data_IF_957231692931
#
_entry.id   IF_957231692931
#
_cell.length_a   1.000
_cell.length_b   1.000
_cell.length_c   1.000
_cell.angle_alpha   90.00
_cell.angle_beta   90.00
_cell.angle_gamma   90.00
#
_symmetry.space_group_name_H-M   'P 1'
#
loop_
_entity.id
_entity.type
_entity.pdbx_description
1 polymer ?
#
# COMPACT_ATOMS: atom_id res chain seq x y z
N UNK A 1 1.57 16.65 2.65
CA UNK A 1 2.74 16.13 1.38
C UNK A 1 1.63 14.90 0.81
N UNK A 2 1.08 15.22 -0.47
CA UNK A 2 0.43 13.70 -1.32
C UNK A 2 1.18 13.18 -1.03
N UNK A 3 -0.04 12.05 -1.15
CA UNK A 3 0.51 10.34 -1.01
C UNK A 3 -0.36 9.56 -2.26
N UNK A 4 -0.42 8.51 -3.10
CA UNK A 4 -0.58 7.93 -3.56
C UNK A 4 -0.11 5.92 -3.70
N UNK A 5 -0.73 5.51 -3.84
CA UNK A 5 -0.61 4.23 -3.87
C UNK A 5 -1.07 3.74 -5.48
N UNK A 6 -0.17 2.80 -6.15
CA UNK A 6 -0.19 2.28 -7.46
C UNK A 6 -0.15 0.76 -7.32
N UNK A 7 -1.34 -0.14 -7.80
CA UNK A 7 -0.78 -1.31 -7.77
C UNK A 7 -0.97 -1.58 -9.39
N UNK A 8 -0.20 -2.19 -9.84
CA UNK A 8 0.58 -2.71 -11.38
C UNK A 8 0.07 -4.05 -11.43
N UNK A 9 -0.57 -4.45 -12.82
CA UNK A 9 -0.46 -5.57 -13.62
C UNK A 9 0.46 -5.54 -14.21
N UNK A 10 1.83 -6.12 -14.74
CA UNK A 10 2.43 -6.46 -15.88
C UNK A 10 2.65 -7.77 -16.65
N UNK A 11 3.28 -7.87 -17.91
CA UNK A 11 3.82 -8.67 -18.19
C UNK A 11 4.18 -10.04 -17.31
N UNK A 12 4.15 -11.38 -17.39
CA UNK A 12 4.77 -11.83 -16.19
C UNK A 12 6.10 -12.55 -16.85
N UNK A 13 6.73 -12.10 -15.96
CA UNK A 13 8.61 -12.24 -15.82
C UNK A 13 8.84 -10.90 -16.33
N UNK A 14 8.27 -9.88 -15.94
CA UNK A 14 8.55 -8.41 -16.47
C UNK A 14 8.78 -7.28 -15.03
N UNK A 15 8.62 -8.24 -14.13
CA UNK A 15 8.24 -7.31 -12.77
C UNK A 15 9.66 -6.79 -12.35
N UNK A 16 11.24 -7.26 -12.77
CA UNK A 16 12.03 -6.06 -12.11
C UNK A 16 12.38 -5.26 -13.15
N UNK A 17 12.38 -5.44 -14.69
CA UNK A 17 12.07 -4.37 -15.58
C UNK A 17 11.45 -2.98 -15.07
N UNK A 18 9.76 -3.53 -14.77
CA UNK A 18 8.95 -2.43 -14.50
C UNK A 18 9.54 -1.60 -13.25
N UNK A 19 9.66 -2.59 -11.90
CA UNK A 19 10.54 -1.82 -10.79
C UNK A 19 11.78 -0.95 -11.14
N UNK A 20 12.38 -0.88 -12.01
CA UNK A 20 13.98 -0.59 -12.45
C UNK A 20 13.07 0.71 -12.80
N UNK A 21 12.51 0.72 -13.98
CA UNK A 21 11.57 1.67 -14.69
C UNK A 21 10.75 3.00 -13.69
N UNK A 22 10.35 2.12 -12.47
CA UNK A 22 9.72 2.83 -11.57
C UNK A 22 10.72 3.80 -10.58
N UNK A 23 12.02 3.18 -10.82
CA UNK A 23 13.14 3.90 -10.00
C UNK A 23 13.41 5.30 -10.73
N UNK A 24 13.08 5.65 -12.03
CA UNK A 24 13.14 6.73 -12.53
C UNK A 24 12.39 7.44 -12.19
N UNK A 25 11.31 7.68 -11.59
CA UNK A 25 10.28 8.34 -11.70
C UNK A 25 10.87 9.17 -10.03
N UNK A 26 10.85 10.12 -9.69
CA UNK A 26 11.23 11.22 -8.45
C UNK A 26 10.24 11.29 -7.55
N UNK A 27 9.17 11.05 -7.54
CA UNK A 27 8.16 10.85 -6.50
C UNK A 27 7.42 9.71 -5.87
N UNK A 28 8.01 8.47 -6.82
CA UNK A 28 8.10 7.25 -6.42
C UNK A 28 8.84 6.88 -4.92
N UNK A 29 8.47 7.04 -3.69
CA UNK A 29 9.29 6.14 -2.74
C UNK A 29 9.21 5.00 -2.53
N UNK A 30 8.51 4.16 -3.12
CA UNK A 30 8.41 3.12 -2.68
C UNK A 30 8.09 2.13 -3.92
N UNK A 31 8.50 0.82 -4.44
CA UNK A 31 8.12 0.14 -5.03
C UNK A 31 8.31 -1.09 -4.80
N UNK A 32 7.50 -2.29 -4.99
CA UNK A 32 7.87 -3.77 -5.06
C UNK A 32 7.03 -4.77 -4.90
N UNK A 33 7.33 -6.00 -5.77
CA UNK A 33 6.64 -6.55 -6.26
C UNK A 33 5.84 -7.42 -5.16
N UNK A 34 4.86 -8.05 -5.77
CA UNK A 34 3.29 -8.64 -4.87
C UNK A 34 3.41 -10.53 -5.35
N UNK A 35 2.84 -10.89 -4.32
CA UNK A 35 1.81 -11.72 -4.79
C UNK A 35 0.53 -12.02 -4.89
N UNK A 36 -0.40 -12.23 -5.87
CA UNK A 36 -1.82 -11.93 -5.58
C UNK A 36 -2.32 -11.69 -6.86
N UNK A 37 -3.21 -10.81 -7.41
CA UNK A 37 -3.77 -10.59 -8.50
C UNK A 37 -3.45 -9.29 -8.98
N UNK A 38 -2.04 -8.52 -8.29
CA UNK A 38 -1.51 -7.80 -8.53
C UNK A 38 -0.07 -8.07 -8.16
N UNK A 39 1.20 -7.30 -9.42
CA UNK A 39 2.75 -8.14 -9.40
C UNK A 39 3.32 -6.56 -8.80
N UNK A 40 2.62 -5.71 -8.73
CA UNK A 40 3.76 -4.57 -8.27
C UNK A 40 2.85 -3.81 -6.87
N UNK A 41 3.30 -3.28 -6.00
CA UNK A 41 2.44 -1.94 -5.33
C UNK A 41 3.98 -1.22 -5.64
N UNK A 42 3.07 0.31 -5.72
CA UNK A 42 4.54 1.42 -5.59
C UNK A 42 3.34 2.42 -4.57
N UNK A 43 4.55 3.18 -3.70
CA UNK A 43 4.27 4.38 -3.27
C UNK A 43 4.52 5.78 -3.44
N UNK A 44 3.68 7.01 -3.56
CA UNK A 44 4.01 8.11 -4.50
C UNK A 44 3.93 9.26 -3.38
N UNK A 45 5.13 9.89 -3.32
CA UNK A 45 4.83 11.46 -2.44
C UNK A 45 5.04 12.45 -3.43
N UNK A 46 4.47 13.56 -3.47
CA UNK A 46 5.21 14.32 -3.56
C UNK A 46 4.10 15.77 -2.64
N UNK A 47 4.74 17.20 -3.37
CA UNK A 47 4.02 18.81 -2.90
C UNK A 47 3.54 18.82 -3.50
N UNK A 48 2.71 18.26 -4.62
CA UNK A 48 1.13 18.93 -5.36
C UNK A 48 0.32 17.86 -5.70
N UNK A 49 -0.70 17.62 -5.81
CA UNK A 49 -1.74 16.08 -6.60
C UNK A 49 -1.48 16.00 -8.17
N UNK A 50 -0.86 17.67 -8.72
CA UNK A 50 -1.06 17.41 -9.71
C UNK A 50 0.38 16.76 -10.44
N UNK A 51 1.18 16.67 -9.58
CA UNK A 51 2.39 16.20 -9.90
C UNK A 51 2.25 14.58 -10.07
N UNK A 52 1.74 13.81 -8.98
CA UNK A 52 1.09 12.82 -8.80
C UNK A 52 0.61 12.32 -9.96
N UNK A 53 -0.41 12.50 -10.12
CA UNK A 53 -1.40 12.56 -11.63
C UNK A 53 -0.57 12.45 -12.92
N UNK A 54 0.53 13.44 -12.92
CA UNK A 54 1.35 14.03 -14.03
C UNK A 54 2.37 12.02 -14.23
N UNK A 55 2.99 12.24 -12.79
CA UNK A 55 3.88 11.11 -12.64
C UNK A 55 3.24 9.28 -13.25
N UNK A 56 1.88 9.51 -12.46
CA UNK A 56 1.04 8.07 -12.68
C UNK A 56 0.45 8.62 -14.55
N UNK A 57 -0.05 9.52 -15.14
CA UNK A 57 -0.06 9.37 -16.11
C UNK A 57 1.06 9.61 -17.26
N UNK A 58 1.97 9.99 -17.43
CA UNK A 58 2.98 10.50 -18.59
C UNK A 58 4.18 9.29 -17.64
N UNK A 59 4.37 8.79 -16.52
CA UNK A 59 5.23 7.49 -16.46
C UNK A 59 4.70 6.59 -15.95
N UNK A 60 4.09 6.56 -15.01
CA UNK A 60 3.76 5.05 -14.40
C UNK A 60 3.18 4.28 -15.80
N UNK A 61 2.34 4.84 -16.61
CA UNK A 61 1.20 4.14 -17.40
C UNK A 61 1.77 4.63 -18.72
N UNK A 62 2.89 4.77 -19.07
CA UNK A 62 4.09 5.00 -20.15
C UNK A 62 5.06 3.65 -20.16
N UNK A 63 5.36 2.90 -18.90
CA UNK A 63 6.29 1.79 -19.06
C UNK A 63 6.26 0.74 -19.70
N UNK A 64 6.44 0.30 -20.86
CA UNK A 64 6.54 -1.06 -21.05
C UNK A 64 6.02 -2.18 -20.39
N UNK A 65 5.33 -3.29 -21.01
CA UNK A 65 4.68 -4.01 -20.34
C UNK A 65 4.02 -3.90 -19.17
N UNK A 66 3.70 -2.69 -18.77
CA UNK A 66 2.21 -2.70 -17.98
C UNK A 66 1.00 -3.03 -18.39
N UNK A 67 0.26 -3.95 -17.95
CA UNK A 67 -1.39 -3.96 -18.64
C UNK A 67 -2.21 -3.12 -18.00
N UNK A 68 -2.15 -2.94 -16.95
CA UNK A 68 -3.12 -2.33 -15.96
C UNK A 68 -2.55 -1.29 -14.62
N UNK A 69 -3.62 -0.70 -14.11
CA UNK A 69 -2.96 0.20 -12.80
C UNK A 69 -3.88 0.59 -12.50
N UNK A 70 -4.47 0.02 -10.65
CA UNK A 70 -5.28 0.88 -9.84
C UNK A 70 -4.56 1.96 -9.18
N UNK A 71 -5.39 3.19 -9.40
CA UNK A 71 -4.80 4.53 -8.16
C UNK A 71 -5.63 4.74 -7.21
N UNK A 72 -4.61 4.79 -5.97
CA UNK A 72 -5.44 5.08 -4.70
C UNK A 72 -4.70 6.25 -4.40
N UNK A 73 -5.29 7.30 -4.33
CA UNK A 73 -4.79 8.84 -4.04
C UNK A 73 -5.48 8.45 -2.38
N UNK A 74 -4.60 9.57 -1.59
CA UNK A 74 -4.73 9.43 0.04
C UNK A 74 -5.51 11.12 0.04
N UNK A 75 -6.55 10.28 1.34
CA UNK A 75 -6.84 12.01 2.09
C UNK A 75 -6.31 12.43 2.85
N UNK A 76 -5.79 13.36 3.06
CA UNK A 76 -4.87 13.95 4.06
C UNK A 76 -5.66 14.06 5.27
N UNK A 77 -6.91 13.70 5.71
CA UNK A 77 -7.73 14.39 6.68
C UNK A 77 -7.54 13.22 7.91
N UNK A 78 -7.27 11.72 7.85
CA UNK A 78 -7.30 10.83 9.07
C UNK A 78 -6.23 9.84 8.59
N UNK A 79 -5.56 8.96 9.60
CA UNK A 79 -4.95 8.18 9.83
C UNK A 79 -4.07 7.96 10.69
N UNK A 80 -3.12 7.32 10.88
CA UNK A 80 -1.85 7.51 11.76
C UNK A 80 -0.37 6.40 11.42
N UNK A 81 0.51 6.46 11.62
CA UNK A 81 1.65 5.82 11.71
C UNK A 81 2.44 5.56 12.86
N UNK A 82 2.73 4.31 13.29
CA UNK A 82 2.84 3.92 14.97
C UNK A 82 4.14 3.81 14.63
N UNK A 83 5.31 4.08 13.70
CA UNK A 83 6.54 3.58 13.29
C UNK A 83 7.35 4.79 13.44
N UNK A 84 8.71 4.86 13.66
CA UNK A 84 9.33 5.81 13.83
C UNK A 84 10.76 5.78 12.10
N UNK A 85 11.42 6.58 11.11
CA UNK A 85 12.30 6.05 10.27
C UNK A 85 13.22 4.46 10.91
N UNK A 86 13.46 4.49 11.70
CA UNK A 86 14.50 3.50 12.38
C UNK A 86 13.91 2.47 13.18
N UNK A 87 12.36 2.44 13.30
CA UNK A 87 11.81 1.22 13.71
C UNK A 87 10.99 0.70 12.56
N UNK A 88 10.80 1.27 11.32
CA UNK A 88 10.10 1.28 10.06
C UNK A 88 11.53 0.33 9.31
N UNK A 89 12.82 0.55 9.26
CA UNK A 89 13.72 -0.27 8.99
C UNK A 89 14.03 -1.11 9.35
N UNK A 90 13.79 -1.59 10.68
CA UNK A 90 14.05 -3.06 11.22
C UNK A 90 13.11 -3.40 10.88
N UNK A 91 11.51 -2.96 10.73
CA UNK A 91 10.63 -4.24 10.54
C UNK A 91 10.46 -4.71 9.13
N UNK A 92 11.11 -3.37 8.16
CA UNK A 92 11.44 -3.89 7.21
C UNK A 92 12.71 -5.05 6.31
N UNK A 93 13.17 -5.45 7.27
CA UNK A 93 14.50 -6.31 7.07
C UNK A 93 14.63 -7.88 7.77
N UNK A 94 13.32 -7.20 8.44
CA UNK A 94 12.86 -9.10 9.52
C UNK A 94 11.77 -9.19 9.61
N UNK A 95 10.48 -8.41 8.99
CA UNK A 95 9.55 -8.98 9.07
C UNK A 95 8.34 -9.06 7.52
N UNK A 96 7.49 -9.32 7.35
CA UNK A 96 6.92 -9.88 6.18
C UNK A 96 5.77 -8.85 6.22
N UNK A 97 5.59 -7.88 5.24
CA UNK A 97 4.87 -6.74 4.72
C UNK A 97 3.47 -6.89 3.87
N UNK A 98 2.62 -6.44 4.47
CA UNK A 98 1.29 -6.56 3.43
C UNK A 98 0.64 -5.29 3.17
N UNK A 99 -0.26 -4.81 2.89
CA UNK A 99 -1.43 -3.65 2.31
C UNK A 99 -2.39 -4.11 2.22
N UNK A 100 -3.37 -3.64 2.83
CA UNK A 100 -4.42 -4.03 3.21
C UNK A 100 -5.86 -3.13 2.94
N UNK A 101 -6.63 -3.10 1.91
CA UNK A 101 -7.02 -2.33 1.27
C UNK A 101 -8.81 -2.66 1.56
N UNK A 102 -9.23 -1.68 2.52
CA UNK A 102 -10.37 -2.09 3.26
C UNK A 102 -11.38 -1.04 2.93
N UNK A 103 -13.05 -1.50 2.38
CA UNK A 103 -13.95 -1.08 2.29
C UNK A 103 -15.05 -1.18 3.32
N UNK A 104 -15.47 -0.11 3.89
CA UNK A 104 -16.59 0.26 4.27
C UNK A 104 -17.12 1.38 3.89
N UNK A 105 -18.69 1.42 5.09
CA UNK A 105 -19.46 3.21 4.42
C UNK A 105 -18.31 3.79 5.11
N UNK A 106 -18.73 5.36 4.67
CA UNK A 106 -18.42 6.68 5.24
C UNK A 106 -18.79 6.58 6.58
N UNK A 107 -19.97 6.33 7.10
CA UNK A 107 -20.00 6.47 8.39
C UNK A 107 -18.99 5.86 9.59
N UNK A 108 -18.49 4.55 8.62
CA UNK A 108 -17.57 3.68 9.50
C UNK A 108 -16.12 4.20 9.39
N UNK A 109 -15.95 4.87 8.83
CA UNK A 109 -14.19 5.41 8.60
C UNK A 109 -13.41 5.36 9.84
N UNK A 110 -13.90 6.45 10.76
CA UNK A 110 -13.59 6.71 11.94
C UNK A 110 -13.41 5.70 13.12
N UNK A 111 -14.70 4.70 13.33
CA UNK A 111 -14.69 3.54 14.01
C UNK A 111 -13.99 2.40 13.66
N UNK A 112 -13.61 1.99 12.20
CA UNK A 112 -12.56 1.24 11.79
C UNK A 112 -11.41 1.81 12.24
N UNK A 113 -10.95 2.82 11.73
CA UNK A 113 -9.32 3.35 11.91
C UNK A 113 -9.11 3.20 13.59
N UNK A 114 -9.81 3.35 14.02
CA UNK A 114 -9.37 3.57 15.45
C UNK A 114 -9.68 2.27 15.99
N UNK A 115 -10.28 1.07 15.67
CA UNK A 115 -10.28 -0.29 16.03
C UNK A 115 -8.88 -1.27 15.53
N UNK A 116 -8.58 -0.97 14.20
CA UNK A 116 -7.34 -1.08 13.68
C UNK A 116 -5.44 -0.31 14.07
N UNK A 117 -6.28 0.50 14.64
CA UNK A 117 -5.23 1.34 15.83
C UNK A 117 -4.93 0.43 17.21
N UNK A 118 -5.94 -0.42 17.52
CA UNK A 118 -5.40 -1.32 18.97
C UNK A 118 -4.91 -2.69 18.29
N UNK A 119 -4.71 -2.93 17.06
CA UNK A 119 -3.63 -3.84 16.25
C UNK A 119 -2.53 -3.59 16.44
N UNK A 120 -2.24 -3.88 17.00
CA UNK A 120 -0.39 -3.76 17.32
C UNK A 120 0.65 -3.72 15.82
N UNK A 121 0.01 -5.01 14.99
CA UNK A 121 0.93 -5.13 13.85
C UNK A 121 0.21 -4.41 12.76
N UNK A 122 -0.68 -3.77 13.01
CA UNK A 122 -1.39 -2.47 11.89
C UNK A 122 -0.41 -1.16 12.31
N UNK A 123 0.96 -1.05 11.49
CA UNK A 123 1.63 0.27 11.83
C UNK A 123 1.23 1.51 11.28
N UNK A 124 0.58 1.14 9.84
CA UNK A 124 0.13 2.54 8.74
C UNK A 124 -1.81 2.38 8.88
N UNK A 125 -2.21 3.29 9.01
CA UNK A 125 -3.39 3.40 8.05
C UNK A 125 -3.62 4.98 7.21
N UNK A 126 -4.14 5.27 6.48
CA UNK A 126 -4.61 5.88 5.42
C UNK A 126 -6.01 6.00 4.52
N UNK A 127 -6.24 7.19 4.75
CA UNK A 127 -7.97 7.46 4.42
C UNK A 127 -7.64 7.35 2.55
N UNK A 128 -8.36 6.92 1.79
CA UNK A 128 -8.37 6.68 0.66
C UNK A 128 -9.84 7.93 -0.21
N UNK A 129 -9.51 8.15 -1.00
CA UNK A 129 -10.63 9.31 -2.03
C UNK A 129 -10.97 7.90 -3.10
N UNK A 130 -12.25 7.71 -3.16
CA UNK A 130 -13.23 6.49 -3.51
C UNK A 130 -13.41 4.87 -3.20
N UNK A 131 -13.75 4.41 -4.02
CA UNK A 131 -14.24 3.02 -3.76
C UNK A 131 -13.49 2.51 -2.21
N UNK A 132 -12.54 1.74 -2.23
CA UNK A 132 -11.76 1.78 -0.99
C UNK A 132 -11.58 2.95 -0.50
N UNK A 133 -11.75 2.86 0.98
CA UNK A 133 -12.05 3.99 2.11
C UNK A 133 -10.76 4.05 2.89
N UNK A 134 -9.32 2.68 3.19
CA UNK A 134 -8.83 3.00 3.75
C UNK A 134 -7.46 2.02 2.95
N UNK A 135 -6.52 2.17 3.27
CA UNK A 135 -5.92 1.01 3.20
C UNK A 135 -4.34 1.25 4.49
N UNK A 136 -4.20 0.28 4.97
CA UNK A 136 -3.63 -0.37 6.15
C UNK A 136 -2.47 -1.32 5.81
N UNK A 137 -1.08 -0.86 6.67
CA UNK A 137 0.14 -1.51 6.60
C UNK A 137 -0.04 -2.50 7.52
N UNK A 138 0.13 -3.75 7.27
CA UNK A 138 0.48 -4.52 8.88
C UNK A 138 2.45 -5.42 8.19
N UNK A 139 2.51 -5.27 9.28
CA UNK A 139 3.87 -6.15 9.87
C UNK A 139 3.78 -7.14 10.54
N UNK A 140 4.31 -8.72 10.14
CA UNK A 140 4.45 -9.46 11.32
C UNK A 140 5.38 -10.14 10.76
N UNK A 141 5.96 -11.42 11.90
CA UNK A 141 7.02 -12.22 11.32
C UNK A 141 6.72 -13.14 10.21
N UNK A 142 5.56 -13.47 9.98
CA UNK A 142 5.52 -14.24 8.64
C UNK A 142 4.24 -13.95 7.94
N UNK A 143 4.54 -13.96 6.87
CA UNK A 143 2.83 -14.02 5.99
C UNK A 143 1.26 -14.95 6.48
N UNK A 144 2.07 -15.77 7.24
CA UNK A 144 0.75 -16.72 7.99
C UNK A 144 0.09 -15.85 9.34
N UNK A 145 1.13 -15.41 9.81
CA UNK A 145 0.78 -14.21 10.91
C UNK A 145 0.16 -13.28 10.37
N UNK A 146 -0.18 -12.73 9.06
CA UNK A 146 -0.34 -11.57 8.56
C UNK A 146 -1.85 -11.92 7.95
N UNK A 147 -1.83 -13.45 7.63
CA UNK A 147 -3.31 -13.85 7.14
C UNK A 147 -4.03 -14.51 8.05
N UNK A 148 -3.49 -14.44 9.59
CA UNK A 148 -4.32 -14.74 10.72
C UNK A 148 -4.98 -13.60 11.53
N UNK A 149 -4.19 -12.33 11.56
CA UNK A 149 -4.25 -11.29 12.10
C UNK A 149 -5.51 -10.80 10.74
N UNK A 150 -5.64 -10.54 9.76
CA UNK A 150 -6.32 -10.39 8.70
C UNK A 150 -7.87 -11.29 8.98
N UNK A 151 -7.79 -12.41 9.36
CA UNK A 151 -8.75 -13.06 8.99
C UNK A 151 -9.56 -13.05 10.49
N UNK A 152 -8.53 -13.08 11.72
CA UNK A 152 -9.35 -12.94 12.97
C UNK A 152 -9.96 -11.71 13.17
N UNK A 153 -8.96 -10.72 13.05
CA UNK A 153 -8.99 -9.14 14.04
C UNK A 153 -9.29 -8.33 12.72
N UNK A 154 -8.82 -7.77 11.66
CA UNK A 154 -9.50 -7.15 11.04
C UNK A 154 -10.58 -7.14 10.66
N UNK A 155 -11.20 -8.57 9.61
CA UNK A 155 -12.31 -8.76 9.18
C UNK A 155 -13.18 -8.77 9.72
N UNK A 156 -12.75 -8.86 11.19
CA UNK A 156 -13.91 -9.09 12.36
C UNK A 156 -14.51 -6.85 12.84
N UNK A 157 -13.63 -6.38 12.58
CA UNK A 157 -14.37 -5.26 12.78
C UNK A 157 -15.66 -4.65 11.96
N UNK A 158 -16.30 -4.25 13.55
CA UNK A 158 -17.51 -3.50 12.59
C UNK A 158 -17.66 -2.81 11.39
N UNK A 159 -18.32 -2.81 10.52
CA UNK A 159 -18.52 -1.88 9.15
C UNK A 159 -17.26 -1.91 8.33
N UNK A 160 -16.28 -3.05 8.41
CA UNK A 160 -15.69 -3.63 7.56
C UNK A 160 -16.53 -4.60 6.53
N UNK A 161 -17.47 -4.27 5.20
CA UNK A 161 -17.61 -5.19 4.31
C UNK A 161 -16.59 -5.90 3.51
N UNK A 162 -15.40 -5.56 2.91
CA UNK A 162 -14.56 -6.08 2.52
C UNK A 162 -13.16 -5.84 2.61
N UNK A 163 -12.72 -6.67 2.25
CA UNK A 163 -10.99 -6.37 2.27
C UNK A 163 -9.84 -7.11 1.23
N UNK A 164 -9.22 -6.49 0.28
CA UNK A 164 -8.09 -6.96 -0.48
C UNK A 164 -6.52 -6.85 0.51
N UNK A 165 -6.37 -7.86 0.10
CA UNK A 165 -4.98 -8.28 0.76
C UNK A 165 -3.54 -8.19 -0.49
N UNK A 166 -2.68 -7.73 -0.11
CA UNK A 166 -1.78 -7.36 -1.36
C UNK A 166 -0.40 -7.63 -0.27
N UNK A 167 0.34 -8.93 -0.24
CA UNK A 167 1.11 -9.16 0.24
C UNK A 167 2.79 -8.61 -0.45
N UNK A 168 3.55 -8.28 0.07
CA UNK A 168 4.65 -7.58 -0.71
C UNK A 168 5.99 -8.73 -0.85
N UNK A 169 6.58 -8.86 -1.72
CA UNK A 169 7.89 -9.73 -1.62
C UNK A 169 9.35 -8.80 -1.44
N UNK A 170 9.68 -8.69 -0.30
CA UNK A 170 10.52 -8.48 0.44
C UNK A 170 12.06 -8.27 -0.43
N UNK A 171 12.35 -9.02 -1.23
CA UNK A 171 13.38 -8.96 -1.62
C UNK A 171 13.27 -8.22 -3.59
N UNK A 172 11.70 -8.16 -3.60
CA UNK A 172 12.04 -7.09 -5.13
C UNK A 172 11.50 -6.23 -5.04
N UNK A 173 12.12 -5.10 -5.38
CA UNK A 173 12.06 -3.40 -4.74
C UNK A 173 12.90 -2.76 -4.22
N UNK A 174 12.57 -1.46 -4.05
CA UNK A 174 13.41 -0.51 -3.20
C UNK A 174 12.37 0.12 -2.20
N UNK A 175 13.28 1.33 -1.33
CA UNK A 175 12.47 2.56 -0.93
C UNK A 175 13.47 3.45 -0.93
N UNK A 176 12.72 4.00 -0.94
CA UNK A 176 13.88 5.72 -0.92
C UNK A 176 13.65 6.40 0.35
N UNK A 177 14.17 7.07 0.93
CA UNK A 177 14.16 8.05 2.25
C UNK A 177 13.92 9.34 1.88
#
# INVERSE_FOLDING_TARGET
MVKAYVLIINESGTEDSVISNLKNIPSITDAFGTFGTWDILTKLVSSNEENIQHDISKGIRKISNIRSTLTLIVDEKLGFLKTNEIEQKILDNYMAKAFITIHCSKSDEYSVIKNLEEIPEVVEVNVLVGHNKLICKIMSPTYNDISEIVSKKVRKIQGIKSTNTINVINNQGFSRK
#
